data_IF_639877375321
#
_entry.id   IF_639877375321
#
_cell.length_a   1.000
_cell.length_b   1.000
_cell.length_c   1.000
_cell.angle_alpha   90.00
_cell.angle_beta   90.00
_cell.angle_gamma   90.00
#
_symmetry.space_group_name_H-M   'P 1'
#
loop_
_entity.id
_entity.type
_entity.pdbx_description
1 polymer ?
#
# COMPACT_ATOMS: atom_id res chain seq x y z
N UNK A 1 9.18 12.21 -6.94
CA UNK A 1 7.67 12.47 -6.52
C UNK A 1 8.05 10.85 -5.12
N UNK A 2 6.98 11.16 -4.53
CA UNK A 2 7.34 9.87 -3.31
C UNK A 2 6.40 8.84 -3.05
N UNK A 3 7.09 7.85 -2.91
CA UNK A 3 5.99 6.71 -3.01
C UNK A 3 6.55 5.70 -1.80
N UNK A 4 5.15 5.25 -1.12
CA UNK A 4 4.93 4.54 0.09
C UNK A 4 5.05 3.00 -0.13
N UNK A 5 6.18 2.25 0.20
CA UNK A 5 5.97 0.89 0.49
C UNK A 5 5.22 0.71 1.64
N UNK A 6 4.60 1.34 2.37
CA UNK A 6 3.37 0.84 3.75
C UNK A 6 2.48 1.18 3.48
N UNK A 7 1.09 1.00 4.55
CA UNK A 7 -0.17 1.40 3.88
C UNK A 7 -0.25 1.98 5.77
N UNK A 8 -1.34 3.03 5.92
CA UNK A 8 -1.64 3.79 7.06
C UNK A 8 -3.40 2.94 7.20
N UNK A 9 -2.99 2.76 8.68
CA UNK A 9 -4.24 1.87 8.85
C UNK A 9 -5.10 2.35 10.13
N UNK A 10 -6.57 1.85 10.14
CA UNK A 10 -7.54 2.83 11.61
C UNK A 10 -8.47 1.13 11.67
N UNK A 11 -8.44 1.38 13.26
CA UNK A 11 -9.65 -0.13 13.70
C UNK A 11 -10.70 1.56 13.43
N UNK A 12 -11.65 0.93 12.50
CA UNK A 12 -13.05 1.55 12.32
C UNK A 12 -13.69 2.04 13.66
N UNK A 13 -15.12 2.70 14.29
CA UNK A 13 -16.00 3.15 15.08
C UNK A 13 -17.16 1.91 14.51
N UNK A 14 -17.75 2.03 13.18
CA UNK A 14 -18.17 1.02 13.13
C UNK A 14 -18.50 0.12 11.82
N UNK A 15 -18.32 -1.30 12.19
CA UNK A 15 -18.03 -2.33 11.55
C UNK A 15 -18.58 -2.21 10.37
N UNK A 16 -20.15 -1.64 10.19
CA UNK A 16 -20.85 -1.49 9.12
C UNK A 16 -20.51 -0.33 7.69
N UNK A 17 -19.64 0.42 8.15
CA UNK A 17 -18.87 1.91 7.56
C UNK A 17 -17.55 1.35 7.33
N UNK A 18 -16.80 0.82 6.27
CA UNK A 18 -16.13 0.48 6.05
C UNK A 18 -15.51 1.30 4.70
N UNK A 19 -16.09 2.09 4.68
CA UNK A 19 -15.27 3.06 3.19
C UNK A 19 -14.78 4.49 3.58
N UNK A 20 -14.32 4.94 2.91
CA UNK A 20 -13.16 6.28 3.10
C UNK A 20 -14.20 6.91 3.45
N UNK A 21 -13.78 8.02 4.26
CA UNK A 21 -14.36 9.21 5.12
C UNK A 21 -15.21 8.65 6.21
N UNK A 22 -15.61 7.05 6.65
CA UNK A 22 -16.20 7.09 8.12
C UNK A 22 -15.02 7.24 9.01
N UNK A 23 -16.34 7.33 10.26
CA UNK A 23 -15.00 7.76 11.58
C UNK A 23 -14.36 6.51 11.92
N UNK A 24 -13.18 6.76 11.88
CA UNK A 24 -11.88 5.79 13.24
C UNK A 24 -12.00 5.97 14.77
N UNK A 25 -11.74 4.91 15.13
CA UNK A 25 -11.14 5.21 17.21
C UNK A 25 -9.63 5.23 17.33
N UNK A 26 -9.37 4.31 16.59
CA UNK A 26 -7.66 4.73 16.59
C UNK A 26 -7.20 4.07 15.28
N UNK A 27 -5.64 3.98 15.39
CA UNK A 27 -4.92 2.84 14.29
C UNK A 27 -5.14 1.95 14.86
N UNK A 28 -5.15 1.45 13.24
CA UNK A 28 -5.10 -0.35 13.63
C UNK A 28 -4.54 -1.05 14.32
N UNK A 29 -4.59 -2.83 14.95
CA UNK A 29 -3.40 -3.35 15.42
C UNK A 29 -1.94 -3.30 14.82
N UNK A 30 -0.67 -3.10 15.09
CA UNK A 30 0.50 -2.66 14.95
C UNK A 30 0.67 -4.70 14.16
N UNK A 31 1.24 -4.17 13.35
CA UNK A 31 1.64 -5.74 12.21
C UNK A 31 2.76 -6.45 12.86
N UNK A 32 3.19 -7.82 12.65
CA UNK A 32 3.79 -8.57 13.46
C UNK A 32 5.14 -8.23 13.16
N UNK A 33 5.90 -7.42 12.12
CA UNK A 33 7.06 -7.23 12.22
C UNK A 33 7.36 -5.66 12.87
N UNK A 34 6.33 -4.94 11.87
CA UNK A 34 6.41 -3.76 12.23
C UNK A 34 5.83 -2.75 13.59
N UNK A 35 5.40 -3.58 14.06
CA UNK A 35 4.89 -3.36 15.93
C UNK A 35 4.02 -1.94 16.42
N UNK A 36 3.94 -1.40 14.83
CA UNK A 36 3.36 0.00 15.32
C UNK A 36 2.10 0.08 14.71
N UNK A 37 1.27 0.62 15.89
CA UNK A 37 0.04 1.13 15.65
C UNK A 37 -0.68 2.18 14.91
N UNK A 38 -1.22 1.86 13.12
CA UNK A 38 -1.54 2.19 12.49
C UNK A 38 -0.65 2.58 11.39
N UNK A 39 0.27 1.27 11.62
CA UNK A 39 1.42 1.30 9.92
C UNK A 39 1.24 -0.20 9.54
N UNK A 40 1.58 -0.29 8.78
CA UNK A 40 1.48 -2.06 8.52
C UNK A 40 2.29 -1.85 7.12
N UNK A 41 3.53 -2.73 7.08
CA UNK A 41 4.62 -2.81 5.74
C UNK A 41 3.78 -3.07 4.74
N UNK A 42 4.53 -2.97 3.57
CA UNK A 42 3.79 -3.87 2.34
C UNK A 42 3.93 -5.12 2.42
N UNK A 43 4.67 -5.67 3.18
CA UNK A 43 5.19 -7.55 3.15
C UNK A 43 3.60 -7.76 4.26
N UNK A 44 3.37 -6.56 4.82
CA UNK A 44 3.20 -6.97 6.00
C UNK A 44 1.29 -7.29 5.27
N UNK A 45 1.30 -5.95 4.53
CA UNK A 45 -0.60 -5.79 4.00
C UNK A 45 -0.70 -7.16 2.63
N UNK A 46 0.35 -7.33 2.12
CA UNK A 46 0.42 -8.75 1.07
C UNK A 46 -0.19 -9.79 1.93
N UNK A 47 0.95 -10.27 3.20
CA UNK A 47 0.17 -11.21 3.70
C UNK A 47 -1.30 -11.55 4.68
N UNK A 48 -1.60 -10.12 4.93
CA UNK A 48 -2.74 -10.12 5.49
C UNK A 48 -4.17 -10.15 3.99
N UNK A 49 -3.80 -10.02 2.52
CA UNK A 49 -4.29 -10.16 1.73
C UNK A 49 -4.61 -11.63 1.21
N UNK A 50 -3.43 -12.11 1.19
CA UNK A 50 -3.54 -13.20 0.76
C UNK A 50 -4.21 -14.98 2.08
N UNK A 51 -4.26 -13.81 3.07
CA UNK A 51 -4.86 -14.49 3.88
C UNK A 51 -6.48 -14.03 4.12
N UNK A 52 -6.63 -13.83 3.14
CA UNK A 52 -8.49 -13.56 2.32
C UNK A 52 -8.82 -12.34 2.99
N UNK A 53 -7.99 -10.94 3.33
CA UNK A 53 -8.38 -9.59 2.95
C UNK A 53 -9.57 -9.00 1.88
N UNK A 54 -10.46 -8.41 2.53
CA UNK A 54 -11.41 -7.37 1.00
C UNK A 54 -10.27 -6.48 0.21
N UNK A 55 -10.45 -6.48 -0.50
CA UNK A 55 -9.50 -5.38 -1.42
C UNK A 55 -10.38 -4.80 -2.30
N UNK A 56 -10.75 -3.79 -2.33
CA UNK A 56 -11.17 -2.08 -3.04
C UNK A 56 -9.70 -1.54 -3.77
N UNK A 57 -10.49 -0.43 -4.91
CA UNK A 57 -9.23 0.47 -5.12
C UNK A 57 -10.07 2.15 -5.27
N UNK A 58 -9.66 2.53 -4.83
CA UNK A 58 -10.06 3.83 -5.03
C UNK A 58 -9.51 4.54 -6.35
N UNK A 59 -9.94 4.48 -7.07
CA UNK A 59 -9.80 5.24 -8.73
C UNK A 59 -9.50 6.64 -8.59
N UNK A 60 -10.26 7.58 -7.93
CA UNK A 60 -10.12 9.06 -7.55
C UNK A 60 -8.73 9.40 -6.56
N UNK A 61 -8.08 8.28 -5.83
CA UNK A 61 -7.16 8.74 -5.00
C UNK A 61 -6.10 8.19 -5.72
N UNK A 62 -6.43 6.83 -6.89
CA UNK A 62 -5.43 6.30 -7.32
C UNK A 62 -4.66 5.47 -6.15
N UNK A 63 -5.38 4.73 -4.95
CA UNK A 63 -4.77 4.10 -3.98
C UNK A 63 -5.99 2.65 -3.83
N UNK A 64 -5.09 1.77 -3.49
CA UNK A 64 -5.95 0.66 -2.47
C UNK A 64 -6.48 0.56 -1.52
N UNK A 65 -7.52 -0.02 -0.78
CA UNK A 65 -7.62 0.33 0.45
C UNK A 65 -8.38 -1.57 0.78
N UNK A 66 -7.98 -2.02 1.65
CA UNK A 66 -8.49 -3.05 2.51
C UNK A 66 -8.68 -3.18 3.53
N UNK A 67 -9.75 -4.15 3.98
CA UNK A 67 -10.35 -4.13 5.18
C UNK A 67 -10.11 -5.99 5.67
N UNK A 68 -10.20 -6.15 6.84
CA UNK A 68 -10.15 -7.54 7.39
C UNK A 68 -10.16 -7.37 8.73
N UNK A 69 -10.30 -8.09 10.00
CA UNK A 69 -10.68 -9.06 11.34
C UNK A 69 -11.95 -7.95 11.55
N UNK A 70 -12.53 -7.81 10.68
CA UNK A 70 -14.39 -7.39 11.00
C UNK A 70 -14.07 -5.81 10.74
N UNK A 71 -13.33 -5.25 11.49
CA UNK A 71 -13.39 -3.62 11.92
C UNK A 71 -12.09 -2.90 11.49
N UNK A 72 -11.32 -3.87 11.10
CA UNK A 72 -9.91 -3.33 10.33
C UNK A 72 -9.34 -2.68 8.84
N UNK A 73 -8.91 -1.75 8.65
CA UNK A 73 -9.04 -1.06 7.17
C UNK A 73 -7.81 0.01 7.07
N UNK A 74 -7.45 -0.58 5.91
CA UNK A 74 -6.17 0.49 5.16
C UNK A 74 -6.30 0.92 4.23
N UNK A 75 -5.27 2.31 4.13
CA UNK A 75 -5.26 2.80 1.69
C UNK A 75 -4.00 2.56 2.45
N UNK A 76 -3.34 1.62 1.17
CA UNK A 76 -1.77 1.49 0.58
C UNK A 76 -2.05 1.47 -0.90
N UNK A 77 -0.26 1.51 -1.04
CA UNK A 77 -0.36 1.28 -2.68
C UNK A 77 0.25 -0.07 -2.96
N UNK A 78 -0.34 -0.75 -4.13
CA UNK A 78 -0.19 -2.21 -5.11
C UNK A 78 0.48 -1.76 -5.96
N UNK A 79 1.42 -2.67 -6.61
CA UNK A 79 2.11 -2.44 -8.06
C UNK A 79 1.17 -2.10 -8.86
N UNK A 80 0.05 -2.14 -8.97
CA UNK A 80 -0.80 -1.64 -10.31
C UNK A 80 -0.76 0.09 -9.71
N UNK A 81 -1.29 0.67 -8.12
CA UNK A 81 -1.13 2.46 -8.31
C UNK A 81 0.20 2.69 -7.93
N UNK A 82 1.33 1.89 -7.82
CA UNK A 82 2.63 2.23 -7.69
C UNK A 82 2.99 2.89 -9.09
N UNK A 83 2.36 1.71 -10.48
CA UNK A 83 2.54 2.06 -11.69
C UNK A 83 2.04 2.86 -12.21
N UNK A 84 0.89 3.31 -11.91
CA UNK A 84 -0.19 4.65 -12.00
C UNK A 84 0.28 5.84 -11.87
N UNK A 85 0.92 5.62 -10.28
CA UNK A 85 1.81 7.11 -9.93
C UNK A 85 3.63 7.17 -10.53
N UNK A 86 3.78 6.02 -10.52
CA UNK A 86 5.42 6.23 -11.59
C UNK A 86 5.00 6.99 -12.96
N UNK A 87 4.06 6.18 -13.36
CA UNK A 87 3.88 7.21 -14.97
C UNK A 87 3.29 8.51 -15.19
N UNK A 88 2.30 8.83 -14.00
CA UNK A 88 2.09 10.18 -13.93
C UNK A 88 3.03 11.05 -13.36
N UNK A 89 3.94 10.38 -12.67
CA UNK A 89 5.96 11.21 -12.16
C UNK A 89 6.48 11.55 -13.94
N UNK A 90 6.53 10.58 -14.56
CA UNK A 90 6.87 10.52 -16.07
C UNK A 90 6.42 11.32 -17.46
N UNK A 91 4.71 11.65 -17.21
CA UNK A 91 4.11 11.96 -17.93
C UNK A 91 4.36 13.45 -17.31
N UNK A 92 4.50 14.13 -16.36
CA UNK A 92 4.99 15.38 -15.75
C UNK A 92 6.83 15.97 -15.66
N UNK A 93 7.59 15.27 -16.46
CA UNK A 93 8.75 15.20 -16.06
C UNK A 93 9.44 15.78 -14.99
N UNK A 94 9.10 14.92 -13.62
CA UNK A 94 9.78 14.99 -12.26
C UNK A 94 11.21 14.78 -12.58
N UNK A 95 11.63 14.82 -11.57
CA UNK A 95 13.29 14.48 -11.58
C UNK A 95 13.80 12.70 -11.03
N UNK A 96 12.70 12.21 -10.67
CA UNK A 96 12.53 11.40 -10.30
C UNK A 96 11.89 10.27 -9.12
N UNK A 97 11.73 9.69 -8.98
CA UNK A 97 10.81 8.41 -8.01
C UNK A 97 11.81 8.24 -6.46
N UNK A 98 11.26 8.52 -5.12
CA UNK A 98 12.17 7.97 -3.86
C UNK A 98 10.86 6.87 -3.18
N UNK A 99 11.63 5.69 -2.89
CA UNK A 99 10.51 5.19 -2.10
C UNK A 99 10.75 5.34 -0.70
N UNK A 100 9.78 5.19 0.23
CA UNK A 100 10.08 5.25 1.67
C UNK A 100 8.94 3.41 1.91
N UNK A 101 10.17 2.73 2.83
CA UNK A 101 11.20 2.68 2.70
C UNK A 101 11.35 1.00 2.34
N UNK A 102 12.70 1.03 1.71
CA UNK A 102 13.47 0.04 0.99
C UNK A 102 12.90 -2.24 1.95
N UNK A 103 12.85 -1.18 3.06
CA UNK A 103 12.80 -2.49 4.72
C UNK A 103 11.25 -3.06 4.42
N UNK A 104 10.47 -2.30 3.92
CA UNK A 104 9.56 -2.53 4.34
C UNK A 104 8.56 -3.66 2.87
N UNK A 105 9.18 -3.68 1.77
CA UNK A 105 8.89 -4.57 0.69
C UNK A 105 9.16 -5.53 1.05
N UNK A 106 8.54 -6.70 0.41
CA UNK A 106 8.91 -8.23 0.43
C UNK A 106 9.43 -8.23 -0.94
N UNK A 107 10.10 -7.39 -1.73
CA UNK A 107 10.67 -6.84 -3.13
C UNK A 107 9.76 -7.19 -4.28
N UNK A 108 8.29 -7.71 -4.04
CA UNK A 108 7.35 -6.74 -5.10
C UNK A 108 7.88 -5.51 -5.34
N UNK A 109 7.28 -5.00 -4.46
CA UNK A 109 7.34 -3.53 -4.97
C UNK A 109 8.19 -2.51 -5.85
N UNK A 110 9.93 -3.09 -5.51
CA UNK A 110 10.78 -2.93 -6.08
C UNK A 110 10.81 -3.90 -7.26
N UNK A 111 10.52 -5.11 -7.73
CA UNK A 111 10.56 -5.35 -9.03
C UNK A 111 9.62 -4.86 -9.71
N UNK A 112 8.48 -3.99 -9.51
CA UNK A 112 8.06 -3.70 -10.13
C UNK A 112 8.34 -1.69 -10.67
N UNK A 113 9.05 -1.32 -9.87
CA UNK A 113 9.32 -0.02 -9.91
C UNK A 113 11.00 -0.30 -10.64
N UNK A 114 11.42 -1.55 -11.10
CA UNK A 114 12.90 -1.70 -12.06
C UNK A 114 12.10 -1.21 -13.40
N UNK A 115 12.42 -0.74 -14.32
CA UNK A 115 12.47 -1.17 -15.56
C UNK A 115 13.08 -2.63 -15.73
N UNK A 116 12.45 -3.32 -16.70
CA UNK A 116 13.14 -4.78 -16.32
C UNK A 116 13.80 -4.29 -17.54
N UNK A 117 14.99 -4.44 -16.93
CA UNK A 117 16.48 -4.40 -18.21
C UNK A 117 16.37 -5.24 -18.51
N UNK A 118 15.75 -5.96 -19.60
CA UNK A 118 16.38 -6.93 -20.69
C UNK A 118 18.04 -6.74 -21.00
N UNK A 119 18.43 -6.89 -20.43
CA UNK A 119 19.89 -7.04 -20.37
C UNK A 119 20.09 -9.22 -20.23
N UNK A 120 19.97 -9.54 -21.70
CA UNK A 120 20.24 -10.79 -21.68
C UNK A 120 21.12 -10.88 -21.45
N UNK A 121 21.04 -12.25 -20.02
CA UNK A 121 22.72 -12.73 -19.59
C UNK A 121 23.15 -13.00 -20.84
N UNK A 122 24.69 -12.87 -21.33
CA UNK A 122 25.55 -13.15 -22.23
C UNK A 122 26.14 -13.96 -21.45
#
# INVERSE_FOLDING_TARGET
MSLGFYGRTFTMKDPNCMNTGCEFTEGAKGGECTGIPGVLSAAEINKIIDNGAKVSHDLEAAAKIFTWDGNQWASFDDVKTLKIKLDYANQRCLGGTMVWAIDLDDGSFLEALTPVSTKKKE
#
